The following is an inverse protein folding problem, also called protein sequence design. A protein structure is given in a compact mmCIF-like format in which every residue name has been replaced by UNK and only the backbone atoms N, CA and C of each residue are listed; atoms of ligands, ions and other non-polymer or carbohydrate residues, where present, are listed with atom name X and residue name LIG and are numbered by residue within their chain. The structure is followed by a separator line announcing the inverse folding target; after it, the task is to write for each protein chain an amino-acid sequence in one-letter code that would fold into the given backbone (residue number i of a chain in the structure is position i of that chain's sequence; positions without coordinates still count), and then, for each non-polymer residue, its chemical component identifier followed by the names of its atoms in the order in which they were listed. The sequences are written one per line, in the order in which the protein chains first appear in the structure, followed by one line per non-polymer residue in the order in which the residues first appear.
data_IF_326320192829
#
_entry.id   IF_326320192829
#
_cell.length_a   1.000
_cell.length_b   1.000
_cell.length_c   1.000
_cell.angle_alpha   90.00
_cell.angle_beta   90.00
_cell.angle_gamma   90.00
#
_symmetry.space_group_name_H-M   'P 1'
#
loop_
_entity.id
_entity.type
_entity.pdbx_description
1 polymer ?
#
# COMPACT_ATOMS: atom_id res chain seq x y z
N UNK A 1 3.04 35.08 38.69
CA UNK A 1 3.88 33.96 39.08
C UNK A 1 4.30 33.22 37.98
N UNK A 2 6.00 32.67 38.11
CA UNK A 2 6.67 32.29 36.86
C UNK A 2 5.96 31.08 36.96
N UNK A 3 6.14 30.69 35.89
CA UNK A 3 5.36 28.61 35.52
C UNK A 3 6.94 28.42 36.28
N UNK A 4 6.20 26.78 36.82
CA UNK A 4 7.24 26.10 37.45
C UNK A 4 8.06 25.67 36.41
N UNK A 5 9.71 24.87 36.24
CA UNK A 5 10.06 24.45 35.32
C UNK A 5 9.33 23.08 34.57
N UNK A 6 8.29 22.09 35.19
CA UNK A 6 7.46 21.18 34.76
C UNK A 6 6.56 21.80 34.00
N UNK A 7 5.60 23.08 34.02
CA UNK A 7 4.42 23.95 33.66
C UNK A 7 5.11 23.84 32.70
N UNK A 8 6.05 24.96 32.48
CA UNK A 8 6.56 25.23 31.08
C UNK A 8 7.18 24.14 30.28
N UNK A 9 7.67 23.00 30.75
CA UNK A 9 8.23 21.65 29.90
C UNK A 9 6.67 20.92 29.31
N UNK A 10 5.64 20.87 30.63
CA UNK A 10 4.45 20.17 29.63
C UNK A 10 3.55 21.27 28.40
N UNK A 11 3.29 22.37 29.03
CA UNK A 11 2.78 23.00 28.12
C UNK A 11 3.57 23.69 26.70
N UNK A 12 4.74 23.59 26.58
CA UNK A 12 5.89 24.29 25.51
C UNK A 12 6.05 23.24 24.74
N UNK A 13 6.36 21.86 25.23
CA UNK A 13 6.99 21.23 25.00
C UNK A 13 6.47 19.74 24.51
N UNK A 14 5.98 18.96 25.83
CA UNK A 14 5.11 17.67 25.76
C UNK A 14 3.70 17.92 24.97
N UNK A 15 2.89 18.78 25.62
CA UNK A 15 1.58 19.33 24.70
C UNK A 15 1.60 18.87 23.43
N UNK A 16 2.50 20.27 22.90
CA UNK A 16 2.60 20.03 21.34
C UNK A 16 3.22 19.03 20.31
N UNK A 17 4.38 18.32 21.46
CA UNK A 17 5.15 16.83 20.83
C UNK A 17 3.96 15.80 20.71
N UNK A 18 2.73 15.58 21.41
CA UNK A 18 1.98 15.07 20.91
C UNK A 18 1.13 15.11 20.49
N UNK A 19 0.46 16.70 20.38
CA UNK A 19 -0.45 17.00 19.17
C UNK A 19 -0.01 16.13 17.97
N UNK A 20 1.65 16.79 17.84
CA UNK A 20 2.13 16.24 16.75
C UNK A 20 2.03 15.35 15.81
N UNK A 21 2.31 14.57 17.09
CA UNK A 21 2.47 12.75 16.89
C UNK A 21 1.30 12.06 16.97
N UNK A 22 0.24 12.79 17.22
CA UNK A 22 -1.24 12.91 17.15
C UNK A 22 -1.26 13.04 15.31
N UNK A 23 -1.19 14.01 15.03
CA UNK A 23 -1.59 14.97 13.60
C UNK A 23 -0.53 13.65 12.60
N UNK A 24 0.55 13.28 12.65
CA UNK A 24 1.39 12.27 11.98
C UNK A 24 1.08 11.14 11.78
N UNK A 25 0.66 10.04 12.78
CA UNK A 25 -0.28 9.25 12.67
C UNK A 25 -1.66 9.24 11.95
N UNK A 26 -3.12 10.52 12.14
CA UNK A 26 -3.51 10.70 11.55
C UNK A 26 -3.20 10.95 10.18
N UNK A 27 -2.90 11.48 9.74
CA UNK A 27 -1.71 11.46 7.97
C UNK A 27 -1.77 10.53 7.94
N UNK A 28 -0.59 9.14 8.12
CA UNK A 28 -0.12 8.48 7.52
C UNK A 28 -1.69 6.92 7.94
N UNK A 29 -1.91 7.17 8.59
CA UNK A 29 -3.35 5.87 8.69
C UNK A 29 -4.35 6.09 8.50
N UNK A 30 -5.07 7.41 8.68
CA UNK A 30 -6.57 7.65 8.21
C UNK A 30 -6.33 8.30 7.22
N UNK A 31 -5.53 9.06 6.84
CA UNK A 31 -5.47 10.33 5.58
C UNK A 31 -5.44 9.18 4.52
N UNK A 32 -4.76 8.21 4.41
CA UNK A 32 -4.64 7.20 3.48
C UNK A 32 -5.09 5.70 3.60
N UNK A 33 -6.39 5.71 4.48
CA UNK A 33 -6.84 4.68 4.55
C UNK A 33 -7.21 3.80 3.58
N UNK A 34 -8.12 4.44 2.96
CA UNK A 34 -9.09 4.41 1.47
C UNK A 34 -7.58 3.23 0.15
N UNK A 35 -6.58 4.61 0.40
CA UNK A 35 -5.66 3.70 -0.76
C UNK A 35 -4.68 3.04 0.08
N UNK A 36 -4.66 2.40 1.25
CA UNK A 36 -4.01 1.73 1.38
C UNK A 36 -5.02 -0.05 1.29
N UNK A 37 -6.34 0.12 2.06
CA UNK A 37 -7.47 -1.16 1.61
C UNK A 37 -7.37 -1.21 0.61
N UNK A 38 -6.94 -0.40 -0.83
CA UNK A 38 -7.25 -0.41 -1.91
C UNK A 38 -6.24 -1.74 -2.17
N UNK A 39 -4.76 -0.86 -1.77
CA UNK A 39 -3.80 -1.29 -2.57
C UNK A 39 -3.68 -2.68 -2.10
N UNK A 40 -4.35 -3.26 -0.45
CA UNK A 40 -4.43 -4.49 -0.29
C UNK A 40 -5.15 -5.13 -0.97
N UNK A 41 -5.65 -4.70 -2.14
CA UNK A 41 -5.97 -5.51 -2.95
C UNK A 41 -5.80 -6.37 -3.92
N UNK A 42 -4.40 -5.75 -4.15
CA UNK A 42 -3.26 -6.40 -5.06
C UNK A 42 -2.91 -7.92 -4.46
N UNK A 43 -2.67 -8.21 -3.53
CA UNK A 43 -2.20 -8.92 -2.39
C UNK A 43 -2.50 -9.75 -3.38
N UNK A 44 -1.96 -11.45 -3.21
CA UNK A 44 -1.78 -12.46 -3.82
C UNK A 44 -3.48 -13.36 -3.04
N UNK A 45 -3.44 -13.33 -1.64
CA UNK A 45 -4.30 -13.70 -0.96
C UNK A 45 -5.94 -12.83 -1.47
N UNK A 46 -6.19 -11.77 -1.65
CA UNK A 46 -7.11 -11.07 -2.07
C UNK A 46 -7.55 -10.77 -3.41
N UNK A 47 -6.75 -11.00 -4.45
CA UNK A 47 -6.98 -10.73 -5.73
C UNK A 47 -7.26 -11.30 -6.66
N UNK A 48 -7.82 -13.13 -5.92
CA UNK A 48 -8.57 -14.01 -6.14
C UNK A 48 -9.77 -13.79 -6.43
N UNK A 49 -10.41 -12.58 -5.29
CA UNK A 49 -11.43 -12.51 -4.89
C UNK A 49 -12.35 -11.06 -5.12
N UNK A 50 -11.26 -10.28 -5.41
CA UNK A 50 -11.29 -8.91 -5.72
C UNK A 50 -11.74 -8.69 -6.92
N UNK A 51 -12.01 -7.34 -7.84
CA UNK A 51 -12.91 -6.76 -9.00
C UNK A 51 -11.29 -5.77 -9.34
N UNK A 52 -11.30 -5.40 -10.54
CA UNK A 52 -10.28 -4.51 -10.73
C UNK A 52 -10.49 -3.09 -10.29
N UNK A 53 -12.15 -2.78 -10.53
CA UNK A 53 -12.49 -1.32 -9.90
C UNK A 53 -12.25 -1.32 -8.31
N UNK A 54 -12.18 -2.32 -7.50
CA UNK A 54 -11.60 -2.13 -6.24
C UNK A 54 -9.97 -1.33 -5.95
N UNK A 55 -9.18 -1.55 -6.87
CA UNK A 55 -7.80 -0.68 -7.05
C UNK A 55 -8.00 0.93 -7.20
N UNK A 56 -9.41 1.23 -7.94
CA UNK A 56 -9.67 2.78 -8.79
C UNK A 56 -8.80 3.77 -7.47
N UNK A 57 -9.03 3.24 -6.11
CA UNK A 57 -8.18 4.17 -5.10
C UNK A 57 -7.14 4.34 -5.40
N UNK A 58 -6.41 3.40 -5.74
CA UNK A 58 -4.87 3.42 -5.36
C UNK A 58 -4.58 3.84 -6.82
N UNK A 59 -4.90 3.40 -7.94
CA UNK A 59 -4.52 4.17 -9.49
C UNK A 59 -4.55 5.50 -9.15
N UNK A 60 -5.72 6.28 -8.69
CA UNK A 60 -5.32 7.66 -8.23
C UNK A 60 -4.92 8.11 -7.82
N UNK A 61 -4.20 7.62 -6.81
CA UNK A 61 -3.42 8.00 -5.83
C UNK A 61 -1.86 7.85 -6.73
N UNK A 62 -1.65 6.46 -7.36
CA UNK A 62 -0.21 6.28 -7.60
C UNK A 62 -0.15 7.39 -9.02
N UNK A 63 -1.14 8.31 -9.94
CA UNK A 63 -1.27 8.16 -11.33
C UNK A 63 -0.28 9.13 -11.90
N UNK A 64 0.37 9.78 -11.30
CA UNK A 64 2.13 10.41 -11.92
C UNK A 64 2.75 9.57 -11.59
N UNK A 65 2.86 8.31 -11.09
CA UNK A 65 4.24 7.65 -11.32
C UNK A 65 3.83 6.25 -12.06
N UNK A 66 2.54 6.27 -12.36
CA UNK A 66 2.71 5.23 -13.37
C UNK A 66 3.00 5.43 -14.75
N UNK A 67 3.06 6.86 -15.15
CA UNK A 67 3.14 7.76 -16.48
C UNK A 67 1.73 7.46 -17.67
N UNK A 68 1.60 8.03 -18.44
CA UNK A 68 0.31 7.71 -18.79
C UNK A 68 -0.37 6.73 -20.01
N UNK A 69 -0.03 5.32 -18.34
CA UNK A 69 -0.24 3.68 -18.63
C UNK A 69 -1.74 4.30 -18.94
N UNK A 70 -2.42 3.20 -20.30
CA UNK A 70 -3.57 3.53 -20.49
C UNK A 70 -4.20 2.71 -19.22
N UNK A 71 -5.55 2.99 -18.85
CA UNK A 71 -6.56 2.26 -18.31
C UNK A 71 -6.46 0.62 -18.60
N UNK A 72 -6.95 0.05 -19.86
CA UNK A 72 -6.50 -0.97 -20.46
C UNK A 72 -5.27 -1.73 -20.20
N UNK A 73 -4.27 -1.38 -20.07
CA UNK A 73 -3.12 -1.85 -20.16
C UNK A 73 -3.31 -2.37 -18.10
N UNK A 74 -3.41 -1.77 -17.57
CA UNK A 74 -3.53 -1.65 -16.12
C UNK A 74 -4.83 -3.21 -15.91
N UNK A 75 -5.80 -2.66 -16.48
CA UNK A 75 -6.95 -3.83 -16.55
C UNK A 75 -6.10 -5.29 -16.71
N UNK A 76 -5.68 -5.25 -18.42
CA UNK A 76 -4.82 -6.46 -18.54
C UNK A 76 -4.03 -7.44 -17.81
N UNK A 77 -2.79 -6.27 -16.73
CA UNK A 77 -2.09 -6.52 -16.11
C UNK A 77 -2.73 -7.29 -14.49
N UNK A 78 -3.81 -6.38 -14.21
CA UNK A 78 -4.13 -6.91 -13.18
C UNK A 78 -5.26 -8.47 -13.75
N UNK A 79 -5.48 -8.37 -14.19
CA UNK A 79 -5.94 -9.97 -15.20
C UNK A 79 -5.44 -10.99 -15.17
N UNK A 80 -3.68 -10.73 -15.20
CA UNK A 80 -3.05 -11.62 -15.59
C UNK A 80 -2.05 -12.05 -14.24
N UNK A 81 -2.34 -10.73 -13.16
CA UNK A 81 -1.58 -11.45 -11.80
C UNK A 81 -2.69 -12.37 -10.99
N UNK A 82 -4.05 -11.83 -11.05
CA UNK A 82 -5.05 -12.65 -11.31
C UNK A 82 -5.38 -14.04 -11.24
N UNK A 83 -5.42 -13.78 -12.76
CA UNK A 83 -4.63 -15.55 -13.61
C UNK A 83 -3.77 -16.10 -12.95
N UNK A 84 -2.49 -15.75 -12.88
CA UNK A 84 -1.28 -16.12 -11.97
C UNK A 84 -1.54 -16.86 -10.77
N UNK A 85 -2.36 -15.98 -9.80
CA UNK A 85 -2.98 -16.47 -8.04
C UNK A 85 -3.51 -17.62 -8.21
N UNK A 86 -4.39 -17.66 -9.00
CA UNK A 86 -5.73 -18.46 -9.57
C UNK A 86 -4.90 -20.06 -9.73
N UNK A 87 -4.11 -20.09 -10.42
CA UNK A 87 -3.41 -21.28 -11.05
C UNK A 87 -2.81 -22.54 -9.91
N UNK A 88 -2.65 -21.55 -8.96
CA UNK A 88 -1.72 -22.51 -8.19
C UNK A 88 -2.94 -23.82 -7.76
N UNK A 89 -2.95 -24.51 -7.52
CA UNK A 89 -3.68 -25.56 -6.28
C UNK A 89 -3.47 -26.02 -5.34
N UNK A 90 -2.52 -25.37 -4.49
CA UNK A 90 -2.54 -25.60 -2.88
C UNK A 90 -3.01 -23.78 -2.37
N UNK A 91 -3.52 -23.54 -1.54
CA UNK A 91 -3.48 -22.25 -1.06
C UNK A 91 -2.58 -21.91 -0.23
N UNK A 92 -1.87 -23.12 0.28
CA UNK A 92 -0.49 -22.77 1.44
C UNK A 92 0.33 -22.17 -0.12
N UNK A 93 0.54 -22.16 -1.45
CA UNK A 93 1.56 -22.07 -2.36
C UNK A 93 1.23 -20.39 -2.48
N UNK A 94 -0.10 -20.18 -2.44
CA UNK A 94 -0.33 -18.38 -2.47
C UNK A 94 0.41 -17.83 -1.56
N UNK A 95 1.35 -17.02 -2.38
CA UNK A 95 2.08 -15.83 -0.99
C UNK A 95 1.03 -15.39 -0.35
N UNK A 96 1.43 -15.03 0.52
CA UNK A 96 0.77 -14.45 1.93
C UNK A 96 1.08 -12.76 1.87
N UNK A 97 2.40 -12.40 2.16
CA UNK A 97 2.94 -11.36 2.03
C UNK A 97 3.29 -10.79 0.72
N UNK A 98 3.55 -9.39 0.43
CA UNK A 98 4.55 -9.06 -0.64
C UNK A 98 5.83 -9.62 -1.05
N UNK A 99 6.33 -9.15 -0.07
CA UNK A 99 7.98 -9.41 0.17
C UNK A 99 7.77 -11.21 -0.46
N UNK A 100 6.69 -12.38 -0.23
CA UNK A 100 6.98 -13.76 -0.46
C UNK A 100 6.10 -13.74 -1.97
N UNK A 101 5.49 -12.68 -2.34
CA UNK A 101 5.33 -12.27 -3.86
C UNK A 101 6.70 -12.14 -4.96
N UNK A 102 7.14 -11.42 -4.21
CA UNK A 102 8.11 -10.59 -4.92
C UNK A 102 9.54 -11.77 -5.32
N UNK A 103 9.74 -12.28 -4.14
CA UNK A 103 10.42 -13.54 -4.18
C UNK A 103 10.15 -14.56 -5.36
N UNK A 104 8.88 -14.79 -5.45
CA UNK A 104 8.46 -15.88 -6.71
C UNK A 104 7.89 -15.16 -7.79
N UNK A 105 8.57 -13.67 -7.80
CA UNK A 105 8.44 -13.13 -9.19
C UNK A 105 9.34 -13.81 -10.56
N UNK A 106 9.00 -13.81 -11.64
CA UNK A 106 9.77 -14.84 -12.45
C UNK A 106 10.57 -13.68 -13.19
N UNK A 107 12.42 -13.49 -13.29
CA UNK A 107 13.14 -12.88 -13.59
C UNK A 107 13.16 -12.16 -15.14
N UNK A 108 12.69 -12.97 -15.50
CA UNK A 108 12.46 -13.63 -17.44
C UNK A 108 11.05 -12.81 -17.53
N UNK A 109 10.11 -13.26 -17.32
CA UNK A 109 8.60 -12.34 -17.40
C UNK A 109 8.83 -11.20 -17.09
N UNK A 110 9.25 -10.29 -16.12
CA UNK A 110 9.28 -9.07 -15.08
C UNK A 110 10.84 -8.86 -14.96
N UNK A 111 11.25 -8.18 -15.95
CA UNK A 111 13.10 -8.09 -15.41
C UNK A 111 13.07 -6.86 -14.14
N UNK A 112 12.34 -6.01 -15.21
CA UNK A 112 12.43 -4.69 -14.45
C UNK A 112 12.11 -4.61 -12.63
N UNK A 113 11.93 -5.39 -11.93
CA UNK A 113 11.67 -5.73 -10.87
C UNK A 113 13.08 -5.79 -10.69
N UNK A 114 14.15 -6.31 -11.41
CA UNK A 114 15.44 -6.92 -10.32
C UNK A 114 16.32 -6.27 -10.94
N UNK A 115 15.89 -4.89 -11.48
CA UNK A 115 17.07 -3.64 -12.40
C UNK A 115 17.81 -2.64 -11.75
N UNK A 116 16.84 -2.31 -10.05
CA UNK A 116 17.06 -1.31 -9.29
C UNK A 116 18.68 -1.36 -8.13
#
# INVERSE_FOLDING_TARGET
MRATPEEYFRTSIFVPFVDDLRASLIERFVTHQTTLASLQTIMPRNIINSNFDSINPVLQFYRNDLNDTNEAILEGEWDLWKLKWKSYKNKNDIAKYAIDALNECDKNLRPNIYTY
#
